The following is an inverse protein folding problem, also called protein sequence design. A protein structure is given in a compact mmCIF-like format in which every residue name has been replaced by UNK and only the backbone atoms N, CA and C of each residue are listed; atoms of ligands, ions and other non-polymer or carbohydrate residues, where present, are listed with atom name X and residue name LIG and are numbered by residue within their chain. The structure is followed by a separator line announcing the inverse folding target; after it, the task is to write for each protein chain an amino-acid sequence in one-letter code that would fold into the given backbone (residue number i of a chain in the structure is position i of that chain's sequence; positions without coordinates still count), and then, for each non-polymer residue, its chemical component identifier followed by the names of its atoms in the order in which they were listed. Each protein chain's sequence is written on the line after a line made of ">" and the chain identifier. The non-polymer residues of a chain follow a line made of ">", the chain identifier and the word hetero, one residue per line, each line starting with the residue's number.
data_IF_061947566069
#
_entry.id   IF_061947566069
#
_cell.length_a   1.000
_cell.length_b   1.000
_cell.length_c   1.000
_cell.angle_alpha   90.00
_cell.angle_beta   90.00
_cell.angle_gamma   90.00
#
_symmetry.space_group_name_H-M   'P 1'
#
loop_
_entity.id
_entity.type
_entity.pdbx_description
1 polymer ?
#
# COMPACT_ATOMS: atom_id res chain seq x y z
N UNK A 1 -16.46 -7.46 -0.40
CA UNK A 1 -16.54 -6.53 0.38
C UNK A 1 -15.28 -5.67 0.75
N UNK A 2 -15.76 -4.78 1.86
CA UNK A 2 -14.65 -4.11 1.83
C UNK A 2 -13.27 -5.18 2.84
N UNK A 3 -13.84 -5.91 3.32
CA UNK A 3 -12.68 -6.81 4.65
C UNK A 3 -12.12 -7.75 3.28
N UNK A 4 -12.98 -8.08 2.24
CA UNK A 4 -12.07 -8.95 1.48
C UNK A 4 -11.04 -8.15 0.37
N UNK A 5 -10.96 -6.86 -0.09
CA UNK A 5 -10.90 -5.74 -0.32
C UNK A 5 -9.55 -5.64 0.75
N UNK A 6 -9.19 -5.45 1.85
CA UNK A 6 -8.25 -5.56 3.04
C UNK A 6 -7.63 -6.72 3.05
N UNK A 7 -7.78 -7.85 2.88
CA UNK A 7 -7.50 -8.83 2.82
C UNK A 7 -6.59 -9.08 1.47
N UNK A 8 -7.42 -8.73 0.54
CA UNK A 8 -6.51 -8.72 -0.84
C UNK A 8 -5.09 -7.99 -0.69
N UNK A 9 -5.13 -7.26 -0.20
CA UNK A 9 -4.34 -5.87 -0.08
C UNK A 9 -3.08 -6.37 1.13
N UNK A 10 -3.20 -7.18 1.94
CA UNK A 10 -2.78 -7.73 3.05
C UNK A 10 -1.85 -9.05 2.42
N UNK A 11 -2.32 -9.61 1.39
CA UNK A 11 -1.57 -10.79 0.42
C UNK A 11 -0.79 -10.05 0.18
N UNK A 12 -0.77 -9.41 -0.67
CA UNK A 12 -0.05 -8.55 -1.43
C UNK A 12 1.32 -7.31 -0.80
N UNK A 13 0.95 -7.07 0.03
CA UNK A 13 1.87 -6.50 1.00
C UNK A 13 3.01 -7.85 1.31
N UNK A 14 2.17 -8.94 1.66
CA UNK A 14 3.19 -9.93 2.28
C UNK A 14 4.27 -10.81 1.10
N UNK A 15 3.58 -10.65 0.20
CA UNK A 15 4.39 -11.13 -1.53
C UNK A 15 5.49 -10.45 -1.30
N UNK A 16 4.90 -9.00 -1.62
CA UNK A 16 5.52 -7.94 -2.28
C UNK A 16 7.24 -7.96 -1.21
N UNK A 17 6.90 -7.93 -0.01
CA UNK A 17 7.84 -7.89 1.20
C UNK A 17 9.11 -9.33 0.88
N UNK A 18 8.68 -10.74 -0.05
CA UNK A 18 9.36 -11.62 -0.32
C UNK A 18 9.98 -11.24 -2.02
N UNK A 19 9.30 -10.71 -2.42
CA UNK A 19 9.75 -10.19 -3.92
C UNK A 19 10.63 -9.11 -4.18
N UNK A 20 10.37 -7.83 -3.49
CA UNK A 20 11.24 -6.83 -3.96
C UNK A 20 12.60 -6.66 -3.08
N UNK A 21 13.81 -6.65 -3.93
CA UNK A 21 14.72 -5.99 -3.11
C UNK A 21 14.67 -5.11 -2.18
N UNK A 22 16.00 -5.25 -1.41
CA UNK A 22 16.03 -3.79 -0.64
C UNK A 22 16.10 -2.43 -0.96
N UNK A 23 15.63 -1.44 -0.83
CA UNK A 23 15.37 -0.05 -1.70
C UNK A 23 14.10 0.04 -2.30
N UNK A 24 13.43 -0.97 -2.79
CA UNK A 24 12.31 -1.34 -3.88
C UNK A 24 11.21 -0.97 -3.52
N UNK A 25 10.74 -0.07 -4.38
CA UNK A 25 9.25 0.62 -3.66
C UNK A 25 8.38 -0.10 -5.01
N UNK A 26 7.11 0.09 -4.04
CA UNK A 26 5.89 -0.66 -4.57
C UNK A 26 4.52 0.53 -4.71
N UNK A 27 3.90 0.14 -5.85
CA UNK A 27 3.05 1.34 -6.03
C UNK A 27 1.71 0.90 -6.06
N UNK A 28 0.72 1.52 -5.53
CA UNK A 28 -0.59 0.13 -5.73
C UNK A 28 -1.97 1.41 -5.60
N UNK A 29 -2.51 1.20 -6.88
CA UNK A 29 -3.82 2.56 -6.95
C UNK A 29 -5.04 1.64 -5.96
N UNK A 30 -5.72 2.51 -5.44
CA UNK A 30 -6.51 2.40 -4.36
C UNK A 30 -7.99 2.64 -4.26
N UNK A 31 -8.83 2.75 -3.71
CA UNK A 31 -10.12 3.71 -3.29
C UNK A 31 -9.74 5.14 -2.32
N UNK A 32 -10.22 5.88 -2.67
CA UNK A 32 -10.36 6.78 -1.90
C UNK A 32 -10.05 7.49 -1.10
N UNK A 33 -10.75 6.49 -0.18
CA UNK A 33 -11.23 5.92 1.42
C UNK A 33 -10.44 4.68 1.71
N UNK A 34 -9.34 4.44 1.28
CA UNK A 34 -9.04 3.24 1.63
C UNK A 34 -7.25 3.14 2.22
N UNK A 35 -6.68 4.91 1.83
CA UNK A 35 -5.08 4.58 1.88
C UNK A 35 -4.73 4.97 3.03
N UNK A 36 -5.56 4.87 4.33
CA UNK A 36 -5.03 5.02 5.94
C UNK A 36 -4.70 3.07 5.92
N UNK A 37 -6.10 2.49 5.97
CA UNK A 37 -5.96 0.95 6.20
C UNK A 37 -4.71 0.74 5.22
N UNK A 38 -4.70 0.91 3.46
CA UNK A 38 -4.10 0.20 3.02
C UNK A 38 -2.47 0.42 3.41
N UNK A 39 -2.34 1.68 3.87
CA UNK A 39 -0.77 1.71 4.30
C UNK A 39 -0.44 1.26 5.23
N UNK A 40 -1.37 1.29 6.57
CA UNK A 40 -0.98 0.16 7.76
C UNK A 40 -0.68 -1.03 7.65
N UNK A 41 -1.46 -1.60 6.75
CA UNK A 41 -1.24 -2.81 6.31
C UNK A 41 0.27 -3.37 5.53
N UNK A 42 0.59 -2.29 4.31
CA UNK A 42 2.27 -2.91 4.15
C UNK A 42 3.05 -1.77 5.44
N UNK A 43 2.71 -0.83 5.88
CA UNK A 43 3.36 -0.67 7.44
C UNK A 43 3.73 -1.66 8.36
N UNK A 44 3.02 -2.85 8.84
CA UNK A 44 2.81 -3.92 9.81
C UNK A 44 3.44 -5.04 9.01
N UNK A 45 3.58 -5.44 7.74
CA UNK A 45 4.38 -6.27 6.95
C UNK A 45 5.57 -6.00 6.59
N UNK A 46 5.98 -4.54 7.35
CA UNK A 46 7.11 -4.13 7.55
C UNK A 46 8.35 -3.27 6.37
N UNK A 47 7.15 -2.55 5.43
CA UNK A 47 7.29 -1.57 4.54
C UNK A 47 7.74 -0.02 5.15
N UNK A 48 8.68 0.76 4.77
CA UNK A 48 8.71 1.96 5.18
C UNK A 48 7.94 2.89 4.17
N UNK A 49 8.53 4.21 4.65
CA UNK A 49 8.39 4.96 3.46
C UNK A 49 6.66 5.80 3.05
N UNK A 50 6.12 5.07 3.41
CA UNK A 50 4.32 5.03 3.02
C UNK A 50 4.25 6.26 2.86
N UNK A 51 3.40 6.41 1.46
CA UNK A 51 2.99 7.97 1.11
C UNK A 51 1.65 7.69 0.24
N UNK A 52 0.53 8.79 0.93
CA UNK A 52 -0.77 8.49 -0.28
C UNK A 52 -0.72 9.89 -1.09
N UNK A 53 -1.04 9.15 -2.22
CA UNK A 53 -0.56 9.67 -3.35
C UNK A 53 -1.77 10.26 -3.99
N UNK A 54 -2.44 11.76 -4.31
CA UNK A 54 -3.57 11.94 -4.11
C UNK A 54 -3.81 12.64 -6.17
N UNK A 55 -4.68 12.61 -6.68
CA UNK A 55 -5.00 12.91 -7.66
C UNK A 55 -5.51 14.30 -7.78
N UNK A 56 -4.90 14.38 -9.36
CA UNK A 56 -5.63 15.69 -9.35
C UNK A 56 -7.23 16.44 -8.77
N UNK A 57 -7.78 15.91 -8.27
CA UNK A 57 -9.17 16.33 -7.70
C UNK A 57 -8.71 16.08 -5.66
N UNK A 58 -7.89 16.29 -6.01
CA UNK A 58 -7.71 16.07 -4.04
C UNK A 58 -8.04 15.14 -3.60
N UNK A 59 -8.34 13.53 -4.07
CA UNK A 59 -9.07 12.10 -4.13
C UNK A 59 -7.68 11.01 -3.90
N UNK A 60 -7.32 10.39 -2.55
CA UNK A 60 -6.25 9.30 -2.48
C UNK A 60 -6.33 8.18 -3.83
N UNK A 61 -5.51 8.18 -4.16
CA UNK A 61 -5.21 7.37 -5.51
C UNK A 61 -4.11 6.43 -5.61
N UNK A 62 -2.99 6.44 -5.15
CA UNK A 62 -1.97 5.70 -4.56
C UNK A 62 -1.33 5.82 -3.47
N UNK A 63 -1.04 3.97 -3.16
CA UNK A 63 -0.37 3.88 -2.32
C UNK A 63 1.01 3.76 -2.33
N UNK A 64 2.21 4.31 -2.12
CA UNK A 64 3.42 4.03 -2.15
C UNK A 64 4.11 3.42 -1.06
N UNK A 65 5.01 2.76 -1.10
CA UNK A 65 5.37 1.77 0.11
C UNK A 65 7.21 1.26 -0.56
N UNK A 66 7.81 1.07 0.60
CA UNK A 66 8.99 1.29 0.12
C UNK A 66 9.55 -0.07 0.87
N UNK A 67 10.51 -1.22 0.12
CA UNK A 67 11.08 -2.25 1.29
C UNK A 67 12.45 -1.35 2.12
N UNK A 68 12.79 -1.67 3.45
CA UNK A 68 13.93 -1.22 4.19
C UNK A 68 15.09 -1.89 3.08
#
# INVERSE_FOLDING_TARGET
>A
GEADVLKFYRMLAERSMAYLKPGGKIYMEIGFDQGKDVSELFEQAGFEGLKVIKDMAGLNRVVQAKRP
#
